data_IF_913830465510
#
_entry.id   IF_913830465510
#
_cell.length_a   1.000
_cell.length_b   1.000
_cell.length_c   1.000
_cell.angle_alpha   90.00
_cell.angle_beta   90.00
_cell.angle_gamma   90.00
#
_symmetry.space_group_name_H-M   'P 1'
#
loop_
_entity.id
_entity.type
_entity.pdbx_description
1 polymer ?
#
# COMPACT_ATOMS: atom_id res chain seq x y z
N UNK A 1 5.23 12.16 19.87
CA UNK A 1 3.54 12.67 19.24
C UNK A 1 2.84 10.97 19.44
N UNK A 2 1.73 10.46 20.52
CA UNK A 2 2.05 8.92 20.44
C UNK A 2 0.26 8.71 18.97
N UNK A 3 1.13 8.02 18.10
CA UNK A 3 -0.05 7.52 16.91
C UNK A 3 -0.78 6.76 18.10
N UNK A 4 -2.35 7.16 18.25
CA UNK A 4 -3.44 6.62 18.75
C UNK A 4 -3.75 5.65 16.95
N UNK A 5 -3.84 4.17 17.40
CA UNK A 5 -3.83 3.55 16.58
C UNK A 5 -5.40 2.29 17.32
N UNK A 6 -6.35 3.17 16.94
CA UNK A 6 -7.56 2.50 17.28
C UNK A 6 -8.08 1.18 16.89
N UNK A 7 -7.60 1.11 15.64
CA UNK A 7 -7.93 -0.54 15.06
C UNK A 7 -7.05 -1.44 15.29
N UNK A 8 -6.00 -1.45 15.99
CA UNK A 8 -5.25 -1.86 16.02
C UNK A 8 -3.94 -2.57 14.93
N UNK A 9 -4.27 -1.72 14.01
CA UNK A 9 -3.57 -1.88 12.59
C UNK A 9 -2.29 -2.47 12.58
N UNK A 10 -1.68 -3.13 11.93
CA UNK A 10 -0.25 -3.42 12.37
C UNK A 10 0.57 -2.66 11.33
N UNK A 11 0.46 -2.39 10.77
CA UNK A 11 0.68 -0.67 9.87
C UNK A 11 0.96 0.46 10.59
N UNK A 12 0.24 0.52 11.67
CA UNK A 12 0.36 1.60 12.71
C UNK A 12 1.21 1.22 13.73
N UNK A 13 2.09 0.37 14.01
CA UNK A 13 2.93 -0.47 14.87
C UNK A 13 4.36 -0.57 14.04
N UNK A 14 5.41 -0.11 15.15
CA UNK A 14 6.82 0.00 14.45
C UNK A 14 7.08 -1.00 15.31
N UNK A 15 7.58 -1.62 14.40
CA UNK A 15 8.44 -3.38 14.56
C UNK A 15 9.92 -3.14 14.13
N UNK A 16 10.80 -3.32 15.43
CA UNK A 16 12.14 -3.65 15.19
C UNK A 16 13.00 -3.70 13.99
N UNK A 17 13.71 -3.23 12.84
CA UNK A 17 14.00 -4.10 11.83
C UNK A 17 15.70 -3.92 12.29
N UNK A 18 16.71 -4.80 11.57
CA UNK A 18 17.77 -5.25 11.87
C UNK A 18 18.37 -5.20 10.31
N UNK A 19 19.93 -5.06 10.17
CA UNK A 19 20.31 -5.08 8.49
C UNK A 19 21.47 -6.27 8.84
N UNK A 20 21.47 -6.99 8.22
CA UNK A 20 22.98 -8.70 8.63
C UNK A 20 23.09 -8.66 7.04
N UNK A 21 24.59 -8.33 6.67
CA UNK A 21 24.96 -8.87 5.41
C UNK A 21 24.01 -8.53 4.08
N UNK A 22 23.35 -7.13 4.54
CA UNK A 22 22.46 -6.26 3.76
C UNK A 22 20.73 -6.81 3.37
N UNK A 23 20.84 -7.58 4.14
CA UNK A 23 19.40 -8.51 4.70
C UNK A 23 18.57 -7.69 5.54
N UNK A 24 17.74 -6.98 5.34
CA UNK A 24 16.97 -6.53 6.43
C UNK A 24 16.13 -7.09 6.71
N UNK A 25 16.32 -7.74 8.41
CA UNK A 25 15.24 -8.75 8.95
C UNK A 25 14.58 -7.96 10.16
N UNK A 26 13.25 -8.38 10.77
CA UNK A 26 12.25 -7.72 11.48
C UNK A 26 11.99 -6.46 10.44
N UNK A 27 11.10 -5.82 11.55
CA UNK A 27 9.86 -4.82 11.01
C UNK A 27 9.30 -5.21 10.13
N UNK A 28 8.22 -4.22 9.77
CA UNK A 28 7.43 -4.55 8.28
C UNK A 28 8.04 -4.29 7.24
N UNK A 29 8.19 -5.58 6.27
CA UNK A 29 8.42 -5.48 5.27
C UNK A 29 7.62 -5.81 3.75
N UNK A 30 7.67 -4.88 3.08
CA UNK A 30 6.65 -4.47 2.19
C UNK A 30 7.34 -5.06 0.94
N UNK A 31 6.55 -5.65 -0.14
CA UNK A 31 7.07 -5.51 -1.62
C UNK A 31 7.03 -4.48 -1.95
N UNK A 32 7.54 -3.47 -3.52
CA UNK A 32 7.09 -2.87 -4.11
C UNK A 32 7.45 -3.28 -5.54
N UNK A 33 6.65 -2.76 -6.56
CA UNK A 33 6.63 -3.19 -7.82
C UNK A 33 8.07 -2.39 -8.38
N UNK A 34 8.87 -2.97 -9.83
CA UNK A 34 9.90 -2.33 -10.62
C UNK A 34 9.53 -0.99 -10.40
N UNK A 35 8.52 -0.47 -11.12
CA UNK A 35 8.09 0.75 -11.58
C UNK A 35 8.29 1.76 -10.16
N UNK A 36 7.68 0.83 -8.57
CA UNK A 36 7.87 1.95 -7.91
C UNK A 36 9.31 2.22 -7.29
N UNK A 37 10.12 1.55 -7.31
CA UNK A 37 11.67 1.26 -6.85
C UNK A 37 11.78 2.13 -7.71
N UNK A 38 11.91 2.42 -9.22
CA UNK A 38 12.28 3.11 -10.58
C UNK A 38 12.00 4.77 -9.96
N UNK A 39 10.48 4.54 -9.79
CA UNK A 39 10.07 6.12 -9.17
C UNK A 39 10.44 6.89 -8.16
N UNK A 40 10.93 5.95 -7.10
CA UNK A 40 12.01 5.89 -5.80
C UNK A 40 13.42 6.50 -6.15
N UNK A 41 14.26 5.77 -7.22
CA UNK A 41 15.25 6.40 -7.65
C UNK A 41 15.21 7.91 -7.75
N UNK A 42 14.26 7.79 -9.10
CA UNK A 42 13.72 9.09 -10.00
C UNK A 42 13.87 10.66 -8.70
N UNK A 43 12.93 9.69 -7.55
CA UNK A 43 12.52 11.25 -6.60
C UNK A 43 14.08 11.20 -5.84
N UNK A 44 15.18 10.50 -5.52
CA UNK A 44 16.13 10.42 -5.00
C UNK A 44 17.53 11.40 -5.16
N UNK A 45 17.15 10.94 -7.16
CA UNK A 45 18.16 11.68 -7.88
C UNK A 45 18.53 12.90 -8.44
N UNK A 46 16.28 13.39 -8.39
CA UNK A 46 16.05 14.82 -8.91
C UNK A 46 15.98 15.34 -7.77
N UNK A 47 14.45 15.07 -7.08
CA UNK A 47 13.92 15.54 -6.17
C UNK A 47 14.39 15.82 -5.23
N UNK A 48 15.13 15.11 -4.24
CA UNK A 48 15.31 15.03 -2.84
C UNK A 48 16.67 15.85 -2.76
N UNK A 49 17.38 14.84 -4.05
CA UNK A 49 18.92 15.83 -4.04
C UNK A 49 18.44 17.15 -4.28
N UNK A 50 17.76 18.09 -4.95
CA UNK A 50 17.37 19.36 -4.31
C UNK A 50 17.10 20.16 -3.46
N UNK A 51 16.72 19.70 -2.45
CA UNK A 51 16.31 19.90 -1.08
C UNK A 51 17.14 19.22 0.17
N UNK A 52 18.23 17.93 -0.26
CA UNK A 52 19.05 17.16 0.66
C UNK A 52 19.70 18.08 1.41
N UNK A 53 19.99 18.90 1.63
CA UNK A 53 21.10 19.71 2.54
C UNK A 53 19.94 20.57 3.31
N UNK A 54 18.69 20.70 3.00
CA UNK A 54 17.82 21.17 4.37
C UNK A 54 17.06 20.11 4.99
N UNK A 55 16.81 18.76 4.73
CA UNK A 55 16.63 17.78 5.32
C UNK A 55 17.06 17.51 6.74
N UNK A 56 16.01 17.50 7.44
CA UNK A 56 15.99 17.65 9.30
C UNK A 56 15.27 16.36 9.59
N UNK A 57 14.90 15.06 8.94
CA UNK A 57 14.46 14.15 9.55
C UNK A 57 15.13 12.82 8.67
N UNK A 58 14.90 11.67 8.95
CA UNK A 58 14.76 10.25 8.24
C UNK A 58 14.21 9.67 8.14
N UNK A 59 12.58 10.71 7.25
CA UNK A 59 12.11 10.54 6.75
C UNK A 59 12.21 10.34 4.82
N UNK A 60 11.68 9.40 4.47
CA UNK A 60 12.27 8.90 3.23
C UNK A 60 11.33 10.25 2.05
N UNK A 61 10.08 10.33 2.24
CA UNK A 61 9.62 11.98 1.64
C UNK A 61 9.70 12.56 2.60
N UNK A 62 10.00 13.88 1.83
CA UNK A 62 10.54 15.36 2.52
C UNK A 62 9.35 16.39 1.57
N UNK A 63 9.30 17.58 2.24
CA UNK A 63 9.20 18.58 1.50
C UNK A 63 9.80 19.25 0.54
N UNK A 64 9.20 19.17 -0.94
CA UNK A 64 10.55 19.58 -2.01
C UNK A 64 10.68 21.10 -2.49
N UNK A 65 9.40 21.46 -1.54
CA UNK A 65 9.74 23.45 -1.93
C UNK A 65 8.98 24.32 -0.63
N UNK A 66 9.07 25.74 -0.64
CA UNK A 66 8.57 26.60 0.52
C UNK A 66 9.44 26.38 1.39
N UNK A 67 8.86 27.23 2.01
CA UNK A 67 9.32 27.35 4.07
C UNK A 67 9.53 26.42 4.61
N UNK A 68 9.13 24.96 3.68
CA UNK A 68 9.42 23.89 4.84
C UNK A 68 9.97 22.42 4.10
N UNK A 69 10.85 23.30 3.27
CA UNK A 69 11.56 22.29 1.92
C UNK A 69 12.72 21.36 3.17
N UNK A 70 12.89 20.80 2.78
CA UNK A 70 13.39 19.00 3.84
C UNK A 70 12.94 18.50 5.02
N UNK A 71 12.01 19.54 5.16
CA UNK A 71 11.08 18.78 6.37
C UNK A 71 10.22 17.52 5.98
N UNK A 72 9.96 16.63 6.95
CA UNK A 72 9.65 15.51 6.38
C UNK A 72 7.94 15.53 6.10
N UNK A 73 7.44 15.18 5.41
CA UNK A 73 6.05 15.26 4.31
C UNK A 73 4.60 14.44 5.38
N UNK A 74 3.89 15.36 5.57
CA UNK A 74 2.80 15.79 6.44
C UNK A 74 1.61 14.63 5.87
N UNK A 75 0.99 13.94 6.86
CA UNK A 75 -0.07 12.97 6.62
C UNK A 75 -1.29 14.06 5.20
N UNK A 76 -0.80 15.92 5.90
CA UNK A 76 -1.98 16.57 5.21
C UNK A 76 -1.40 16.74 3.80
N UNK A 77 -0.24 17.14 3.50
CA UNK A 77 0.41 17.27 2.69
C UNK A 77 0.56 16.14 1.20
N UNK A 78 0.57 15.01 1.62
CA UNK A 78 0.83 13.45 0.87
C UNK A 78 -1.24 13.65 0.15
N UNK A 79 -1.72 14.09 1.78
CA UNK A 79 -3.49 14.49 0.80
C UNK A 79 -3.40 15.56 -0.34
N UNK A 80 -3.04 15.84 -0.06
CA UNK A 80 -3.25 17.55 -1.51
C UNK A 80 -2.35 16.79 -2.30
N UNK A 81 -1.62 16.33 -2.29
CA UNK A 81 -0.27 15.75 -3.49
C UNK A 81 -1.19 14.87 -4.57
N UNK A 82 -1.79 14.13 -3.68
CA UNK A 82 -3.23 12.80 -4.47
C UNK A 82 -4.07 13.52 -4.99
N UNK A 83 -4.48 14.40 -4.44
CA UNK A 83 -5.93 15.43 -4.87
C UNK A 83 -5.74 15.91 -6.03
N UNK A 84 -4.36 16.87 -6.17
CA UNK A 84 -3.86 16.95 -6.75
C UNK A 84 -3.38 16.34 -8.26
N UNK A 85 -2.99 15.16 -7.86
CA UNK A 85 -2.53 14.34 -8.64
C UNK A 85 -4.17 14.11 -9.82
N UNK A 86 -4.93 13.19 -8.61
CA UNK A 86 -6.33 13.27 -9.15
C UNK A 86 -7.21 13.89 -10.06
N UNK A 87 -7.00 15.17 -9.64
CA UNK A 87 -7.15 16.44 -10.42
C UNK A 87 -6.55 16.62 -11.88
N UNK A 88 -5.46 16.10 -12.27
CA UNK A 88 -4.32 16.55 -13.07
C UNK A 88 -4.93 15.62 -14.24
N UNK A 89 -5.14 13.77 -13.47
CA UNK A 89 -5.61 12.93 -14.36
C UNK A 89 -7.09 12.89 -14.88
N UNK A 90 -7.93 13.58 -14.62
CA UNK A 90 -9.59 14.00 -14.90
C UNK A 90 -10.16 13.28 -13.91
N UNK A 91 -9.76 12.89 -12.92
CA UNK A 91 -10.38 11.61 -11.54
C UNK A 91 -10.64 12.47 -10.64
N UNK A 92 -10.85 13.66 -10.82
CA UNK A 92 -11.55 14.55 -9.29
C UNK A 92 -10.82 14.29 -8.08
N UNK A 93 -11.74 14.25 -6.81
CA UNK A 93 -10.87 13.26 -5.55
C UNK A 93 -10.53 12.24 -5.89
N UNK A 94 -9.24 12.22 -5.13
CA UNK A 94 -8.72 10.53 -4.89
C UNK A 94 -8.33 10.79 -3.70
N UNK A 95 -8.68 9.71 -3.24
CA UNK A 95 -8.46 9.56 -1.33
C UNK A 95 -7.13 7.97 -1.38
N UNK A 96 -6.09 8.19 -0.34
CA UNK A 96 -5.56 7.19 0.18
C UNK A 96 -6.54 5.76 0.09
N UNK A 97 -7.59 6.28 0.80
CA UNK A 97 -7.83 4.61 0.86
C UNK A 97 -8.15 3.80 0.04
N UNK A 98 -8.86 4.79 -1.64
CA UNK A 98 -9.48 4.79 -2.59
C UNK A 98 -8.01 3.61 -3.06
N UNK A 99 -6.66 3.50 -3.50
CA UNK A 99 -5.59 3.08 -3.70
C UNK A 99 -5.16 1.68 -2.78
N UNK A 100 -5.74 2.01 -1.31
CA UNK A 100 -5.70 0.71 -1.26
C UNK A 100 -6.69 -0.65 -1.54
N UNK A 101 -8.27 0.42 -1.59
CA UNK A 101 -9.05 -0.52 -2.14
C UNK A 101 -8.83 -1.38 -3.23
N UNK A 102 -8.45 -0.41 -4.45
CA UNK A 102 -7.91 -0.78 -5.59
C UNK A 102 -6.90 -1.68 -5.87
N UNK A 103 -5.91 -1.77 -5.24
CA UNK A 103 -4.99 -2.49 -4.82
C UNK A 103 -5.38 -4.10 -3.84
N UNK A 104 -5.98 -4.35 -3.08
CA UNK A 104 -6.70 -5.29 -2.98
C UNK A 104 -7.45 -5.75 -3.19
N UNK A 105 -7.98 -5.45 -3.96
CA UNK A 105 -9.08 -5.95 -4.93
C UNK A 105 -8.21 -6.88 -6.55
N UNK A 106 -7.38 -6.07 -6.77
CA UNK A 106 -6.30 -6.75 -7.62
C UNK A 106 -5.44 -7.59 -7.14
N UNK A 107 -5.07 -7.91 -5.41
CA UNK A 107 -4.53 -8.50 -5.28
C UNK A 107 -5.44 -9.98 -4.93
N UNK A 108 -6.67 -10.01 -4.32
CA UNK A 108 -7.83 -10.86 -4.47
C UNK A 108 -7.97 -11.62 -5.37
N UNK A 109 -8.19 -10.68 -6.72
CA UNK A 109 -8.32 -11.49 -7.65
C UNK A 109 -7.24 -12.14 -8.34
N UNK A 110 -5.75 -11.58 -8.07
CA UNK A 110 -5.02 -12.18 -8.42
C UNK A 110 -4.65 -13.45 -7.86
N UNK A 111 -5.02 -14.17 -6.31
CA UNK A 111 -4.78 -14.65 -5.39
C UNK A 111 -5.72 -15.73 -5.73
N UNK A 112 -6.59 -15.70 -6.64
CA UNK A 112 -7.57 -16.25 -6.44
C UNK A 112 -8.74 -16.78 -5.47
N UNK A 113 -8.82 -15.24 -4.71
CA UNK A 113 -9.64 -15.28 -3.57
C UNK A 113 -8.94 -15.57 -2.28
N UNK A 114 -7.90 -15.73 -1.96
CA UNK A 114 -6.85 -15.49 -1.72
C UNK A 114 -6.94 -14.65 -0.23
N UNK A 115 -8.14 -14.27 0.45
CA UNK A 115 -8.33 -13.27 1.72
C UNK A 115 -7.22 -13.04 2.50
N UNK A 116 -6.37 -14.07 3.32
CA UNK A 116 -5.51 -14.39 4.17
C UNK A 116 -4.29 -13.43 4.07
N UNK A 117 -3.63 -13.94 2.32
CA UNK A 117 -2.63 -13.51 2.10
C UNK A 117 -2.76 -12.41 1.65
N UNK A 118 -3.81 -11.83 1.30
CA UNK A 118 -4.40 -9.90 1.47
C UNK A 118 -4.28 -9.71 2.27
N UNK A 119 -4.64 -10.22 3.51
CA UNK A 119 -4.79 -9.55 4.52
C UNK A 119 -2.97 -9.26 5.08
N UNK A 120 -2.11 -10.57 4.90
CA UNK A 120 -0.99 -10.38 5.84
C UNK A 120 -0.36 -9.19 4.70
N UNK A 121 -0.44 -9.36 3.44
CA UNK A 121 0.46 -8.25 2.60
C UNK A 121 0.07 -6.79 3.23
N UNK A 122 -1.51 -6.77 3.28
CA UNK A 122 -1.95 -5.48 3.69
C UNK A 122 -1.45 -4.77 4.79
N UNK A 123 -1.61 -5.86 5.97
CA UNK A 123 -1.23 -5.41 7.22
C UNK A 123 -2.55 -5.29 7.87
N UNK A 124 -3.68 -6.33 7.80
CA UNK A 124 -4.34 -6.22 8.48
C UNK A 124 -4.67 -6.90 9.37
N UNK A 125 -4.97 -6.34 10.98
CA UNK A 125 -5.29 -7.70 12.07
C UNK A 125 -5.61 -8.32 11.85
N UNK A 126 -7.10 -8.29 10.65
CA UNK A 126 -7.74 -9.95 10.37
C UNK A 126 -8.15 -10.16 9.14
N UNK A 127 -8.17 -11.13 8.96
CA UNK A 127 -8.76 -11.61 7.62
C UNK A 127 -9.96 -11.06 7.25
N UNK A 128 -10.98 -11.60 8.24
CA UNK A 128 -12.33 -10.96 7.94
C UNK A 128 -12.61 -9.57 7.78
N UNK A 129 -11.71 -8.69 7.87
CA UNK A 129 -11.83 -7.23 7.73
C UNK A 129 -11.49 -7.42 6.00
N UNK A 130 -10.59 -8.69 5.51
CA UNK A 130 -10.78 -8.29 3.89
C UNK A 130 -11.49 -9.61 3.23
N UNK A 131 -12.16 -10.63 4.09
CA UNK A 131 -13.16 -11.14 3.64
C UNK A 131 -14.63 -10.53 3.48
N UNK A 132 -15.19 -10.03 4.46
CA UNK A 132 -16.01 -9.06 4.32
C UNK A 132 -16.24 -7.91 3.57
N UNK A 133 -14.74 -7.39 2.93
CA UNK A 133 -14.93 -6.20 1.67
C UNK A 133 -14.80 -7.02 0.00
N UNK A 134 -14.01 -8.53 0.33
CA UNK A 134 -13.35 -8.21 -1.15
C UNK A 134 -13.93 -9.64 -1.42
N UNK A 135 -14.47 -11.00 -0.54
CA UNK A 135 -14.60 -12.11 -0.90
C UNK A 135 -15.75 -12.37 -2.19
N UNK A 136 -15.81 -11.33 -2.18
CA UNK A 136 -17.35 -11.45 -3.47
C UNK A 136 -17.02 -11.39 -5.26
N UNK A 137 -15.66 -10.46 -4.47
CA UNK A 137 -14.93 -10.35 -6.23
C UNK A 137 -13.90 -11.44 -6.83
N UNK A 138 -13.63 -12.13 -6.05
CA UNK A 138 -12.83 -13.67 -6.28
C UNK A 138 -14.29 -14.15 -7.13
N UNK A 139 -14.74 -14.62 -8.04
CA UNK A 139 -15.39 -15.43 -8.74
C UNK A 139 -15.13 -16.64 -8.20
N UNK A 140 -15.22 -17.22 -7.45
CA UNK A 140 -14.30 -18.57 -7.14
C UNK A 140 -14.41 -19.76 -7.97
N UNK A 141 -12.82 -19.87 -8.85
CA UNK A 141 -12.51 -20.78 -9.65
C UNK A 141 -12.87 -22.30 -9.17
N UNK A 142 -13.20 -22.72 -7.44
CA UNK A 142 -13.69 -23.90 -6.99
C UNK A 142 -14.88 -24.02 -7.31
N UNK A 143 -15.55 -23.08 -7.12
CA UNK A 143 -17.34 -22.53 -7.64
C UNK A 143 -17.61 -23.13 -8.72
N UNK A 144 -16.62 -22.33 -9.57
CA UNK A 144 -16.63 -22.71 -11.10
C UNK A 144 -16.11 -23.93 -11.26
N UNK A 145 -15.11 -24.32 -11.04
CA UNK A 145 -15.16 -26.07 -11.43
C UNK A 145 -16.29 -26.64 -10.55
N UNK A 146 -16.78 -26.57 -9.56
CA UNK A 146 -17.52 -27.50 -8.74
C UNK A 146 -18.91 -27.09 -9.84
N UNK A 147 -19.01 -26.38 -10.43
CA UNK A 147 -20.57 -26.27 -11.01
C UNK A 147 -20.28 -26.78 -12.35
N UNK A 148 -19.25 -26.54 -12.86
CA UNK A 148 -18.91 -27.11 -14.25
C UNK A 148 -18.70 -28.61 -14.03
N UNK A 149 -18.57 -29.32 -12.42
CA UNK A 149 -18.23 -30.81 -12.10
C UNK A 149 -19.77 -31.51 -12.55
N UNK A 150 -20.85 -30.49 -11.68
CA UNK A 150 -21.91 -30.55 -11.48
C UNK A 150 -22.91 -30.71 -12.47
N UNK A 151 -22.51 -29.50 -13.38
CA UNK A 151 -23.63 -29.58 -14.59
C UNK A 151 -22.91 -30.87 -15.78
N UNK A 152 -21.75 -31.56 -15.60
CA UNK A 152 -21.12 -32.53 -16.26
C UNK A 152 -21.71 -33.92 -15.96
N UNK A 153 -22.36 -33.82 -14.88
CA UNK A 153 -22.47 -35.41 -14.53
C UNK A 153 -24.30 -35.94 -14.42
N UNK A 154 -24.79 -34.97 -15.27
CA UNK A 154 -26.33 -34.85 -15.57
C UNK A 154 -26.60 -35.46 -17.02
N UNK A 155 -25.58 -35.80 -17.75
CA UNK A 155 -26.05 -37.10 -19.38
C UNK A 155 -25.19 -38.11 -18.95
#
# INVERSE_FOLDING_TARGET
MKRINPNRAAAKRGFPATVMDGIITGGIVRRASPAMVDSYHEYLAEDYHRVRALADSDLVLVQLAGQRAGAGLSTHGARQMIDRAGRRAGLGRVRPHTFRHTWATALTEATGGNTKAVADEGGWTSSRTVEDTYAHLAGDPTLQAALEHIWTEQL
#
